data_IF_706295476496
#
_entry.id   IF_706295476496
#
_cell.length_a   1.000
_cell.length_b   1.000
_cell.length_c   1.000
_cell.angle_alpha   90.00
_cell.angle_beta   90.00
_cell.angle_gamma   90.00
#
_symmetry.space_group_name_H-M   'P 1'
#
loop_
_entity.id
_entity.type
_entity.pdbx_description
1 polymer ?
#
# COMPACT_ATOMS: atom_id res chain seq x y z
N UNK A 1 -13.16 38.65 5.71
CA UNK A 1 -14.61 38.07 4.49
C UNK A 1 -13.53 37.40 3.72
N UNK A 2 -14.24 35.63 3.90
CA UNK A 2 -13.89 35.04 3.15
C UNK A 2 -14.52 35.29 1.30
N UNK A 3 -13.74 35.19 0.41
CA UNK A 3 -13.86 35.69 -0.79
C UNK A 3 -13.75 34.47 -1.65
N UNK A 4 -14.71 33.44 -1.58
CA UNK A 4 -14.97 32.31 -2.29
C UNK A 4 -15.30 32.45 -3.45
N UNK A 5 -14.19 32.87 -4.54
CA UNK A 5 -14.90 33.32 -6.02
C UNK A 5 -14.29 32.73 -7.23
N UNK A 6 -14.18 31.36 -6.98
CA UNK A 6 -13.79 30.06 -7.88
C UNK A 6 -15.10 29.46 -8.43
N UNK A 7 -15.05 29.39 -9.57
CA UNK A 7 -16.29 28.43 -10.32
C UNK A 7 -15.37 27.87 -11.43
N UNK A 8 -16.57 26.47 -12.05
CA UNK A 8 -16.11 25.50 -12.98
C UNK A 8 -16.22 26.06 -13.99
N UNK A 9 -15.22 26.24 -15.12
CA UNK A 9 -15.01 27.08 -16.63
C UNK A 9 -14.33 25.80 -17.03
N UNK A 10 -15.07 25.58 -18.35
CA UNK A 10 -14.48 24.47 -19.59
C UNK A 10 -13.00 24.78 -19.84
N UNK A 11 -12.32 23.85 -20.36
CA UNK A 11 -11.14 23.41 -21.30
C UNK A 11 -10.62 24.67 -22.05
N UNK A 12 -12.01 24.29 -22.81
CA UNK A 12 -12.31 24.75 -24.02
C UNK A 12 -12.03 26.74 -23.62
N UNK A 13 -13.23 26.66 -22.64
CA UNK A 13 -12.77 28.93 -22.33
C UNK A 13 -11.39 29.32 -22.19
N UNK A 14 -10.74 28.24 -20.84
CA UNK A 14 -9.54 27.98 -20.55
C UNK A 14 -8.48 28.20 -21.60
N UNK A 15 -8.33 27.28 -22.33
CA UNK A 15 -7.35 27.43 -23.68
C UNK A 15 -7.73 28.44 -24.33
N UNK A 16 -9.13 29.11 -24.33
CA UNK A 16 -9.47 30.45 -25.54
C UNK A 16 -9.04 31.56 -25.02
N UNK A 17 -8.96 31.64 -23.77
CA UNK A 17 -8.96 33.27 -22.77
C UNK A 17 -7.53 32.88 -21.97
N UNK A 18 -6.76 32.22 -22.07
CA UNK A 18 -5.36 31.88 -21.59
C UNK A 18 -4.20 30.83 -22.70
N UNK A 19 -4.16 31.61 -24.05
CA UNK A 19 -3.14 30.68 -24.55
C UNK A 19 -2.15 30.37 -24.15
N UNK A 20 -1.41 31.15 -23.37
CA UNK A 20 -0.22 30.81 -22.97
C UNK A 20 0.04 29.39 -21.69
N UNK A 21 -1.35 29.01 -21.55
CA UNK A 21 -1.34 27.95 -20.81
C UNK A 21 -0.84 27.17 -22.03
N UNK A 22 -0.93 26.69 -23.12
CA UNK A 22 -0.56 25.47 -23.96
C UNK A 22 0.59 25.19 -24.40
N UNK A 23 1.03 26.47 -24.25
CA UNK A 23 2.73 26.81 -23.97
C UNK A 23 3.47 25.81 -23.13
N UNK A 24 3.58 25.61 -21.66
CA UNK A 24 3.56 24.89 -20.99
C UNK A 24 3.36 23.32 -21.59
N UNK A 25 4.97 23.08 -21.12
CA UNK A 25 5.07 21.54 -21.50
C UNK A 25 4.44 20.73 -20.70
N UNK A 26 3.90 20.66 -19.27
CA UNK A 26 3.28 20.54 -18.58
C UNK A 26 1.86 20.66 -18.76
N UNK A 27 1.26 21.50 -19.21
CA UNK A 27 -0.34 21.37 -19.81
C UNK A 27 -0.48 20.51 -20.39
N UNK A 28 -2.07 19.36 -19.90
CA UNK A 28 -2.09 18.84 -20.66
C UNK A 28 -1.22 17.32 -21.04
N UNK A 29 -0.38 17.07 -20.00
CA UNK A 29 0.69 16.26 -20.46
C UNK A 29 0.52 14.69 -21.55
N UNK A 30 -0.13 14.46 -20.33
CA UNK A 30 -0.88 13.24 -21.49
C UNK A 30 -2.08 13.32 -22.51
N UNK A 31 -2.15 14.45 -23.03
CA UNK A 31 -3.42 14.89 -24.14
C UNK A 31 -4.49 14.06 -24.16
N UNK A 32 -5.41 13.93 -22.64
CA UNK A 32 -6.31 13.00 -22.67
C UNK A 32 -7.17 14.03 -22.14
N UNK A 33 -7.30 15.04 -22.13
CA UNK A 33 -7.99 16.16 -21.61
C UNK A 33 -9.49 16.46 -22.63
N UNK A 34 -10.58 16.35 -22.13
CA UNK A 34 -11.55 17.04 -23.21
C UNK A 34 -12.05 18.34 -23.05
N UNK A 35 -11.98 19.03 -24.25
CA UNK A 35 -12.82 20.49 -23.97
C UNK A 35 -13.76 20.68 -23.50
N UNK A 36 -15.10 19.79 -23.11
CA UNK A 36 -15.83 19.98 -21.73
C UNK A 36 -15.57 19.78 -20.43
N UNK A 37 -14.26 19.25 -20.16
CA UNK A 37 -13.94 18.99 -18.90
C UNK A 37 -13.68 20.42 -18.12
N UNK A 38 -13.17 20.44 -17.11
CA UNK A 38 -13.21 21.51 -16.22
C UNK A 38 -12.15 22.17 -15.64
N UNK A 39 -11.68 23.25 -15.60
CA UNK A 39 -11.18 23.81 -14.30
C UNK A 39 -11.84 24.88 -13.29
N UNK A 40 -11.31 24.83 -11.92
CA UNK A 40 -11.43 25.65 -10.93
C UNK A 40 -10.72 27.07 -11.05
N UNK A 41 -11.58 28.15 -11.41
CA UNK A 41 -11.13 29.25 -11.55
C UNK A 41 -11.49 30.50 -11.29
N UNK A 42 -10.34 31.65 -10.81
CA UNK A 42 -11.11 32.34 -10.30
C UNK A 42 -9.87 33.79 -10.97
N UNK A 43 -10.45 35.42 -11.33
CA UNK A 43 -10.31 36.02 -11.69
C UNK A 43 -9.95 36.90 -11.12
N UNK A 44 -9.73 36.79 -9.48
CA UNK A 44 -9.13 37.95 -8.67
C UNK A 44 -8.56 36.74 -7.26
N UNK A 45 -7.72 37.69 -6.44
CA UNK A 45 -7.72 37.20 -5.36
C UNK A 45 -8.57 36.09 -5.05
N UNK A 46 -7.88 35.05 -4.39
CA UNK A 46 -8.44 34.16 -3.53
C UNK A 46 -8.45 33.96 -1.96
N UNK A 47 -9.17 34.12 -1.27
CA UNK A 47 -9.27 33.95 0.18
C UNK A 47 -9.57 32.76 0.81
N UNK A 48 -9.22 31.88 1.77
CA UNK A 48 -9.73 30.59 1.92
C UNK A 48 -9.42 30.05 3.10
N UNK A 49 -10.29 30.06 3.75
CA UNK A 49 -10.68 29.50 5.27
C UNK A 49 -10.41 27.87 5.63
N UNK A 50 -9.66 27.14 6.21
CA UNK A 50 -9.25 25.70 6.38
C UNK A 50 -8.57 25.37 5.14
N UNK A 51 -8.31 24.07 5.42
CA UNK A 51 -7.50 23.20 3.82
C UNK A 51 -8.02 23.33 3.11
N UNK A 52 -7.27 23.65 1.76
CA UNK A 52 -7.13 23.44 0.41
C UNK A 52 -7.24 22.06 0.16
N UNK A 53 -8.10 21.54 -1.01
CA UNK A 53 -7.39 20.50 -1.26
C UNK A 53 -7.46 20.37 -2.29
N UNK A 54 -6.24 19.64 -3.32
CA UNK A 54 -5.81 20.06 -5.03
C UNK A 54 -5.92 18.43 -5.13
N UNK A 55 -6.45 17.49 -4.62
CA UNK A 55 -6.62 16.31 -5.37
C UNK A 55 -7.76 16.10 -5.79
N UNK A 56 -8.50 16.74 -6.57
CA UNK A 56 -10.00 17.47 -7.23
C UNK A 56 -10.26 15.49 -7.86
N UNK A 57 -9.86 14.75 -8.02
CA UNK A 57 -9.81 13.22 -8.66
C UNK A 57 -10.70 12.31 -7.68
N UNK A 58 -10.18 13.10 -6.52
CA UNK A 58 -10.54 11.89 -5.31
C UNK A 58 -11.96 11.86 -4.76
N UNK A 59 -12.84 10.98 -4.57
CA UNK A 59 -14.00 11.20 -4.34
C UNK A 59 -14.19 12.06 -2.94
N UNK A 60 -13.79 11.41 -2.26
CA UNK A 60 -13.91 12.57 -0.91
C UNK A 60 -13.49 14.03 -0.97
N UNK A 61 -12.67 14.62 -1.52
CA UNK A 61 -12.37 16.15 -2.22
C UNK A 61 -13.09 16.04 -2.94
N UNK A 62 -13.79 15.55 -3.96
CA UNK A 62 -15.03 16.04 -4.93
C UNK A 62 -15.92 16.65 -3.82
N UNK A 63 -16.28 15.70 -2.67
CA UNK A 63 -17.13 15.95 -2.15
C UNK A 63 -17.39 16.90 -1.08
N UNK A 64 -16.02 17.44 -0.89
CA UNK A 64 -15.46 18.84 -0.05
C UNK A 64 -15.75 19.57 -0.89
N UNK A 65 -15.35 19.75 -2.44
CA UNK A 65 -15.63 20.58 -2.93
C UNK A 65 -17.32 20.58 -3.64
N UNK A 66 -17.98 20.11 -3.59
CA UNK A 66 -19.45 19.80 -4.05
C UNK A 66 -20.07 20.85 -2.73
N UNK A 67 -19.66 20.70 -1.70
CA UNK A 67 -20.34 21.35 -0.71
C UNK A 67 -20.18 23.05 -0.44
N UNK A 68 -19.39 22.99 -0.89
CA UNK A 68 -18.24 24.23 -0.92
C UNK A 68 -18.83 25.33 -2.11
N UNK A 69 -19.25 24.75 -3.16
CA UNK A 69 -19.80 25.47 -4.55
C UNK A 69 -21.27 24.95 -4.13
N UNK A 70 -21.62 24.62 -3.64
CA UNK A 70 -23.29 24.29 -2.96
C UNK A 70 -23.96 23.46 -4.47
N UNK A 71 -23.64 22.35 -4.37
CA UNK A 71 -23.86 21.40 -5.35
C UNK A 71 -23.67 20.26 -5.41
N UNK A 72 -24.59 19.18 -6.00
CA UNK A 72 -25.31 18.16 -5.51
C UNK A 72 -23.34 17.43 -5.61
N UNK A 73 -23.53 16.31 -4.88
CA UNK A 73 -21.77 15.81 -4.75
C UNK A 73 -21.89 14.26 -5.77
N UNK A 74 -23.23 14.16 -5.30
CA UNK A 74 -23.37 12.98 -7.26
C UNK A 74 -23.14 13.49 -8.18
N UNK A 75 -23.55 14.74 -8.89
CA UNK A 75 -22.98 15.80 -9.81
C UNK A 75 -21.47 15.87 -9.94
N UNK A 76 -21.43 16.43 -8.64
CA UNK A 76 -19.39 16.63 -9.06
C UNK A 76 -18.85 15.37 -9.18
N UNK A 77 -18.99 14.35 -8.56
CA UNK A 77 -18.41 13.32 -8.74
C UNK A 77 -18.26 12.68 -10.09
N UNK A 78 -18.92 13.00 -11.42
CA UNK A 78 -19.07 12.59 -12.33
C UNK A 78 -18.11 13.67 -12.96
N UNK A 79 -18.15 14.87 -12.32
CA UNK A 79 -17.34 15.84 -13.11
C UNK A 79 -15.71 15.70 -13.10
N UNK A 80 -15.13 16.01 -14.30
CA UNK A 80 -13.49 16.05 -14.55
C UNK A 80 -13.35 17.50 -13.94
N UNK A 81 -12.27 17.77 -13.12
CA UNK A 81 -11.55 18.86 -12.91
C UNK A 81 -9.76 18.54 -13.25
N UNK A 82 -9.72 19.07 -13.97
CA UNK A 82 -8.48 18.86 -14.62
C UNK A 82 -7.31 20.05 -14.25
N UNK A 83 -7.53 20.91 -13.75
CA UNK A 83 -6.66 22.01 -13.30
C UNK A 83 -7.62 23.25 -12.50
N UNK A 84 -6.83 24.00 -11.73
CA UNK A 84 -7.09 25.26 -10.99
C UNK A 84 -6.34 26.20 -11.34
N UNK A 85 -6.87 27.19 -11.73
CA UNK A 85 -6.43 28.96 -12.43
C UNK A 85 -6.86 29.55 -11.33
N UNK A 86 -5.67 30.28 -10.80
CA UNK A 86 -5.97 31.40 -9.91
C UNK A 86 -5.30 33.01 -10.55
N UNK A 87 -5.47 33.81 -11.35
CA UNK A 87 -5.52 34.75 -12.01
C UNK A 87 -5.41 36.38 -10.59
N UNK A 88 -4.55 36.14 -9.44
CA UNK A 88 -4.46 36.97 -8.42
C UNK A 88 -3.84 36.04 -7.45
N UNK A 89 -3.71 36.22 -6.64
CA UNK A 89 -2.83 36.00 -4.98
C UNK A 89 -3.54 34.71 -4.55
N UNK A 90 -3.48 34.00 -3.95
CA UNK A 90 -4.30 32.57 -3.41
C UNK A 90 -3.52 32.66 -1.65
N UNK A 91 -4.58 32.89 -0.91
CA UNK A 91 -4.37 32.98 0.83
C UNK A 91 -5.11 32.20 1.38
N UNK A 92 -4.65 31.42 2.54
CA UNK A 92 -5.24 29.71 2.82
C UNK A 92 -4.92 30.02 4.24
N UNK A 93 -6.12 30.31 5.07
CA UNK A 93 -5.50 30.61 6.46
C UNK A 93 -4.76 28.82 7.06
N UNK A 94 -5.20 27.70 6.51
CA UNK A 94 -4.82 26.53 6.79
C UNK A 94 -3.90 26.02 5.13
N UNK A 95 -3.40 24.94 5.19
CA UNK A 95 -2.80 24.07 4.03
C UNK A 95 -3.51 24.11 2.90
N UNK A 96 -2.47 24.01 2.10
CA UNK A 96 -2.50 23.89 0.59
C UNK A 96 -2.23 22.57 0.20
N UNK A 97 -2.92 21.22 0.08
CA UNK A 97 -2.78 20.20 -0.17
C UNK A 97 -2.71 19.18 -1.26
N UNK A 98 -1.82 18.71 -1.99
CA UNK A 98 -1.98 17.66 -2.76
C UNK A 98 -1.40 16.29 -2.57
N UNK A 99 -1.75 15.66 -1.74
CA UNK A 99 -2.03 14.28 -0.99
C UNK A 99 -1.33 13.15 -1.89
N UNK A 100 -2.07 12.97 -3.29
CA UNK A 100 -1.63 12.13 -4.12
C UNK A 100 -0.50 12.44 -4.71
N UNK A 101 0.62 11.41 -5.23
CA UNK A 101 2.07 11.39 -5.29
C UNK A 101 2.21 11.13 -6.81
N UNK A 102 1.45 10.18 -6.92
CA UNK A 102 1.14 9.71 -8.61
C UNK A 102 0.62 10.39 -9.68
N UNK A 103 -0.73 11.25 -9.16
CA UNK A 103 -1.14 12.61 -10.27
C UNK A 103 -1.36 13.57 -9.57
N UNK A 104 -2.28 14.69 -10.16
CA UNK A 104 -2.87 15.99 -9.81
C UNK A 104 -3.01 16.68 -10.72
N UNK A 105 -4.18 17.71 -10.69
CA UNK A 105 -4.04 19.04 -11.28
C UNK A 105 -3.19 19.47 -11.70
N UNK A 106 -3.52 20.07 -12.89
CA UNK A 106 -2.43 21.55 -13.72
C UNK A 106 -2.94 22.65 -12.60
N UNK A 107 -2.29 23.27 -11.90
CA UNK A 107 -2.40 24.12 -11.42
C UNK A 107 -1.90 25.68 -11.34
N UNK A 108 -2.42 26.68 -11.84
CA UNK A 108 -1.65 28.15 -12.34
C UNK A 108 -2.04 29.69 -11.32
N UNK A 109 -0.99 29.88 -10.94
CA UNK A 109 -1.10 31.01 -9.70
C UNK A 109 -0.27 32.25 -10.30
N UNK A 110 -1.11 33.14 -11.07
CA UNK A 110 -0.38 34.31 -11.39
C UNK A 110 0.17 35.20 -10.48
N UNK A 111 -0.46 35.08 -9.22
CA UNK A 111 0.05 35.91 -8.06
C UNK A 111 0.66 34.98 -6.80
N UNK A 112 1.18 35.51 -5.80
CA UNK A 112 1.68 34.83 -4.36
C UNK A 112 0.64 33.61 -3.83
N UNK A 113 1.23 33.06 -3.12
CA UNK A 113 0.76 32.15 -2.09
C UNK A 113 1.10 31.92 -1.01
N UNK A 114 0.03 32.54 0.01
CA UNK A 114 0.04 32.56 1.35
C UNK A 114 -0.41 30.94 2.10
N UNK A 115 -0.06 30.51 2.55
CA UNK A 115 -0.81 29.32 3.78
C UNK A 115 -0.44 29.14 5.07
N UNK A 116 -0.85 27.90 5.53
CA UNK A 116 0.03 27.49 6.61
C UNK A 116 1.24 26.55 6.53
N UNK A 117 0.87 25.92 5.64
CA UNK A 117 1.46 24.56 4.38
C UNK A 117 1.25 24.16 3.44
N UNK A 118 2.16 23.87 2.75
CA UNK A 118 2.44 23.86 1.21
C UNK A 118 2.61 21.97 1.30
N UNK A 119 1.69 20.71 0.91
CA UNK A 119 2.01 19.95 0.41
C UNK A 119 1.61 19.60 -1.20
N UNK A 120 2.70 19.55 -2.05
CA UNK A 120 2.82 19.07 -2.94
C UNK A 120 3.50 17.75 -3.63
N UNK A 121 2.75 16.54 -4.20
CA UNK A 121 2.87 15.25 -4.95
C UNK A 121 2.87 15.50 -6.67
N UNK A 122 1.87 14.43 -7.21
CA UNK A 122 1.68 14.40 -8.60
C UNK A 122 0.83 15.40 -8.95
N UNK A 123 0.47 16.74 -8.53
CA UNK A 123 0.11 17.94 -9.15
C UNK A 123 1.75 18.51 -10.00
N UNK A 124 1.08 18.93 -11.28
CA UNK A 124 1.88 20.20 -11.91
C UNK A 124 1.97 21.70 -11.42
N UNK A 125 2.22 22.47 -10.75
CA UNK A 125 2.16 23.74 -10.15
C UNK A 125 2.77 25.07 -10.99
N UNK A 126 2.52 25.60 -11.10
CA UNK A 126 3.21 26.70 -11.40
C UNK A 126 2.46 28.06 -10.57
N UNK A 127 3.49 28.73 -9.96
CA UNK A 127 3.11 29.82 -9.19
C UNK A 127 4.26 30.77 -9.47
N UNK A 128 3.66 32.21 -10.26
CA UNK A 128 4.35 32.80 -10.33
C UNK A 128 4.82 34.24 -9.63
N UNK A 129 4.46 33.94 -8.26
CA UNK A 129 4.90 35.23 -7.04
C UNK A 129 5.27 34.31 -5.90
N UNK A 130 5.42 34.84 -4.71
CA UNK A 130 6.44 34.12 -3.81
C UNK A 130 5.23 32.97 -3.25
N UNK A 131 5.84 32.39 -2.56
CA UNK A 131 5.28 31.29 -1.58
C UNK A 131 6.00 31.88 -0.13
N UNK A 132 4.63 31.47 0.39
CA UNK A 132 5.13 32.13 2.03
C UNK A 132 3.85 31.61 2.73
N UNK A 133 4.89 30.34 3.38
CA UNK A 133 4.15 28.87 4.38
C UNK A 133 4.80 29.55 5.81
N UNK A 134 3.85 29.37 6.90
CA UNK A 134 4.21 29.56 8.00
C UNK A 134 5.02 28.45 8.70
N UNK A 135 4.85 27.13 8.38
CA UNK A 135 5.57 25.85 8.67
C UNK A 135 6.46 24.83 7.50
N UNK A 136 5.67 24.13 6.48
CA UNK A 136 6.55 23.49 5.98
C UNK A 136 6.23 24.14 4.52
N UNK A 137 7.30 23.62 3.86
CA UNK A 137 6.91 23.51 2.22
C UNK A 137 7.47 22.29 1.76
N UNK A 138 6.62 21.20 1.38
CA UNK A 138 7.31 20.18 0.94
C UNK A 138 6.65 19.38 -0.13
N UNK A 139 7.67 19.04 -1.26
CA UNK A 139 7.34 18.82 -2.29
C UNK A 139 7.85 17.10 -2.45
N UNK A 140 7.24 16.38 -3.09
CA UNK A 140 7.90 14.68 -2.72
C UNK A 140 7.36 13.63 -3.72
N UNK A 141 8.21 12.90 -4.43
CA UNK A 141 7.23 11.92 -5.51
C UNK A 141 7.59 12.18 -6.65
N UNK A 142 8.00 11.67 -7.80
CA UNK A 142 8.72 12.46 -8.91
C UNK A 142 7.49 12.31 -10.14
N UNK A 143 6.49 11.92 -9.90
CA UNK A 143 5.60 12.12 -11.24
C UNK A 143 4.75 13.54 -11.18
N UNK A 144 5.15 14.60 -10.25
CA UNK A 144 4.54 15.85 -10.10
C UNK A 144 6.11 17.07 -10.85
N UNK A 145 5.44 18.05 -11.18
CA UNK A 145 6.23 19.56 -11.05
C UNK A 145 5.81 20.77 -10.34
N UNK A 146 6.58 21.44 -9.68
CA UNK A 146 6.49 22.31 -9.10
C UNK A 146 7.67 23.71 -9.32
N UNK A 147 6.75 24.63 -9.89
CA UNK A 147 7.94 25.47 -9.88
C UNK A 147 7.34 27.25 -9.53
N UNK A 148 7.80 27.74 -8.91
CA UNK A 148 7.96 28.73 -8.12
C UNK A 148 8.80 29.78 -8.94
N UNK A 149 8.51 30.93 -9.42
CA UNK A 149 9.48 31.98 -10.15
C UNK A 149 9.31 33.11 -9.41
N UNK A 150 8.83 33.24 -7.83
CA UNK A 150 9.44 34.07 -6.84
C UNK A 150 10.21 32.95 -5.86
N UNK A 151 10.29 34.10 -4.56
CA UNK A 151 10.56 33.51 -3.34
C UNK A 151 9.74 32.51 -2.56
N UNK A 152 10.40 31.30 -2.28
CA UNK A 152 10.11 30.28 -1.39
C UNK A 152 10.19 31.05 0.51
N UNK A 153 9.81 31.45 1.10
CA UNK A 153 9.86 31.81 2.31
C UNK A 153 8.95 30.83 3.27
N UNK A 154 9.92 29.94 3.95
CA UNK A 154 9.40 29.06 4.46
C UNK A 154 10.19 28.18 6.26
N UNK A 155 9.68 28.47 7.56
CA UNK A 155 10.51 27.67 8.26
C UNK A 155 11.33 26.49 8.13
N UNK A 156 10.57 25.57 7.09
CA UNK A 156 11.24 23.99 6.87
C UNK A 156 10.62 24.35 5.19
N UNK A 157 11.63 23.72 4.37
CA UNK A 157 11.78 23.36 2.86
C UNK A 157 12.57 22.53 3.12
N UNK A 158 11.44 21.13 2.25
CA UNK A 158 11.93 20.23 2.10
C UNK A 158 11.36 19.72 0.51
N UNK A 159 12.56 19.03 -0.25
CA UNK A 159 12.40 18.42 -1.63
C UNK A 159 12.96 17.36 -1.46
N UNK A 160 12.42 15.95 -2.16
CA UNK A 160 12.32 14.29 -1.90
C UNK A 160 11.67 14.01 -3.24
N UNK A 161 12.24 13.32 -3.83
CA UNK A 161 12.36 12.89 -4.99
C UNK A 161 11.38 13.38 -6.27
N UNK A 162 11.74 15.21 -6.16
CA UNK A 162 10.21 15.87 -6.96
C UNK A 162 11.46 17.09 -7.55
N UNK A 163 10.52 17.25 -8.71
CA UNK A 163 10.70 17.99 -9.64
C UNK A 163 10.25 19.49 -9.31
N UNK A 164 11.18 19.88 -8.32
CA UNK A 164 11.10 21.27 -7.61
C UNK A 164 12.10 22.56 -8.24
N UNK A 165 11.94 23.51 -9.05
CA UNK A 165 11.99 24.51 -9.78
C UNK A 165 11.98 25.77 -8.54
N UNK A 166 12.77 26.54 -8.40
CA UNK A 166 12.55 28.02 -7.95
C UNK A 166 13.49 28.65 -7.85
N UNK A 167 13.19 30.33 -7.85
CA UNK A 167 13.84 31.16 -8.30
C UNK A 167 15.11 31.50 -6.98
N UNK A 168 14.79 31.77 -5.45
CA UNK A 168 15.44 31.89 -4.41
C UNK A 168 14.55 31.37 -2.98
N UNK A 169 15.41 31.02 -2.41
CA UNK A 169 14.36 30.57 -1.07
C UNK A 169 14.85 31.04 0.52
N UNK A 170 14.37 31.30 1.29
CA UNK A 170 14.57 31.50 2.55
C UNK A 170 14.14 31.31 3.51
N UNK A 171 15.06 29.71 4.20
CA UNK A 171 14.40 28.86 5.08
C UNK A 171 15.32 29.50 6.91
N UNK A 172 14.56 28.99 7.79
CA UNK A 172 15.25 29.57 8.92
C UNK A 172 15.82 28.62 9.87
N UNK A 173 15.06 27.59 9.64
CA UNK A 173 14.85 26.05 10.44
C UNK A 173 15.59 25.21 9.85
N UNK A 174 15.32 24.87 8.93
CA UNK A 174 15.51 23.62 7.76
C UNK A 174 15.53 23.94 6.37
N UNK A 175 16.10 23.17 5.42
CA UNK A 175 15.98 23.10 4.59
C UNK A 175 17.26 21.41 4.02
N UNK A 176 16.74 20.78 3.36
CA UNK A 176 16.60 19.47 2.42
C UNK A 176 16.13 19.87 0.77
N UNK A 177 16.67 19.20 0.17
CA UNK A 177 16.71 18.85 -1.72
C UNK A 177 17.71 17.49 -1.82
N UNK A 178 17.32 16.60 -2.08
CA UNK A 178 18.12 15.08 -2.45
C UNK A 178 18.61 15.61 -3.87
N UNK A 179 17.68 16.15 -4.87
CA UNK A 179 18.43 16.68 -6.17
C UNK A 179 19.07 17.85 -6.30
N UNK A 180 19.69 18.34 -5.22
CA UNK A 180 20.66 19.70 -5.14
C UNK A 180 22.08 19.78 -4.04
N UNK A 181 23.01 19.83 -4.77
CA UNK A 181 24.40 19.96 -4.07
C UNK A 181 24.49 20.80 -2.72
N UNK A 182 23.52 21.63 -1.99
CA UNK A 182 23.51 22.34 -1.19
C UNK A 182 22.93 22.41 0.43
N UNK A 183 22.48 21.19 0.52
CA UNK A 183 22.12 20.47 1.71
C UNK A 183 23.39 20.82 2.85
N UNK A 184 22.76 21.31 4.34
CA UNK A 184 23.82 21.61 5.17
C UNK A 184 24.08 20.24 5.62
N UNK A 185 24.93 19.56 5.72
CA UNK A 185 26.00 18.38 6.41
C UNK A 185 24.80 18.13 7.64
N UNK A 186 24.55 19.01 8.60
CA UNK A 186 23.72 18.28 9.88
C UNK A 186 22.26 18.17 9.39
N UNK A 187 21.69 18.52 8.37
CA UNK A 187 20.43 18.15 7.31
C UNK A 187 20.57 17.06 6.70
N UNK A 188 21.22 16.32 6.71
CA UNK A 188 21.19 14.84 5.53
C UNK A 188 20.51 14.12 6.33
N UNK A 189 20.09 13.11 5.61
CA UNK A 189 18.79 12.21 5.66
C UNK A 189 19.57 11.08 5.42
N UNK A 190 19.30 9.81 5.86
CA UNK A 190 20.06 8.63 5.73
C UNK A 190 19.09 7.12 4.82
N UNK A 191 19.41 6.83 4.19
CA UNK A 191 18.79 5.72 3.57
C UNK A 191 19.24 4.44 4.43
N UNK A 192 17.69 3.54 4.73
CA UNK A 192 18.13 2.36 5.30
C UNK A 192 17.75 1.17 4.14
N UNK A 193 18.86 0.77 4.16
CA UNK A 193 18.90 -0.44 3.27
C UNK A 193 18.04 -1.56 3.83
N UNK A 194 17.68 -1.89 5.08
CA UNK A 194 17.05 -3.08 5.41
C UNK A 194 15.31 -2.71 5.33
N UNK A 195 15.12 -1.79 5.22
CA UNK A 195 13.80 -0.72 5.64
C UNK A 195 12.83 -0.54 4.16
N UNK A 196 14.33 0.37 2.96
CA UNK A 196 14.16 0.75 2.17
C UNK A 196 13.75 2.17 2.16
N UNK A 197 13.40 2.91 3.94
CA UNK A 197 12.98 4.13 3.72
C UNK A 197 14.17 5.40 3.78
N UNK A 198 13.60 6.57 3.75
CA UNK A 198 14.50 7.47 3.92
C UNK A 198 14.02 8.22 5.52
N UNK A 199 15.30 7.84 6.36
CA UNK A 199 15.21 8.50 7.91
C UNK A 199 15.49 9.83 7.67
N UNK A 200 14.57 10.75 7.94
CA UNK A 200 15.04 12.11 8.23
C UNK A 200 15.85 12.61 9.43
N UNK A 201 16.54 13.46 8.96
CA UNK A 201 17.65 13.90 9.92
C UNK A 201 17.34 14.27 11.53
N UNK A 202 17.90 14.21 12.41
CA UNK A 202 18.02 14.58 13.86
C UNK A 202 17.47 15.61 14.02
N UNK A 203 18.24 16.87 13.20
CA UNK A 203 17.94 18.25 13.02
C UNK A 203 16.11 18.38 12.62
N UNK A 204 15.69 17.74 12.13
CA UNK A 204 13.89 18.21 11.04
C UNK A 204 13.38 17.49 12.62
N UNK A 205 14.19 16.21 13.05
CA UNK A 205 13.26 14.99 14.23
C UNK A 205 13.14 16.43 15.25
N UNK A 206 14.15 16.84 15.67
CA UNK A 206 13.98 17.87 17.09
C UNK A 206 13.06 19.10 16.91
N UNK A 207 12.39 19.53 15.44
CA UNK A 207 11.39 20.73 15.26
C UNK A 207 10.06 19.97 15.37
N UNK A 208 9.70 18.55 15.14
CA UNK A 208 8.52 18.34 14.63
C UNK A 208 8.04 18.25 16.01
N UNK A 209 6.60 18.31 16.44
CA UNK A 209 5.46 18.23 17.43
C UNK A 209 5.59 16.64 18.04
N UNK A 210 5.16 15.99 16.72
CA UNK A 210 5.50 14.40 17.25
C UNK A 210 7.26 13.70 17.23
N UNK A 211 8.17 13.37 17.88
CA UNK A 211 9.02 13.08 17.61
C UNK A 211 9.00 11.67 17.21
N UNK A 212 8.34 11.10 17.21
CA UNK A 212 8.47 9.49 16.64
C UNK A 212 8.27 9.52 15.23
N UNK A 213 8.31 10.96 14.77
CA UNK A 213 8.42 10.81 13.62
C UNK A 213 9.71 10.69 12.83
N UNK A 214 10.12 9.72 11.66
CA UNK A 214 11.07 9.41 11.58
C UNK A 214 11.91 9.40 9.93
N UNK A 215 10.40 9.31 9.30
CA UNK A 215 10.81 9.01 7.88
C UNK A 215 9.28 10.32 6.99
N UNK A 216 10.19 10.75 5.76
CA UNK A 216 9.11 11.67 4.93
C UNK A 216 7.78 11.48 4.83
N UNK A 217 7.83 9.73 4.60
CA UNK A 217 6.42 9.10 4.73
C UNK A 217 5.88 9.26 5.37
N UNK A 218 6.28 9.49 6.82
CA UNK A 218 5.65 9.73 8.06
C UNK A 218 5.15 11.30 8.42
N UNK A 219 6.24 12.01 7.87
CA UNK A 219 5.88 13.32 8.17
C UNK A 219 4.77 14.23 7.02
N UNK A 220 5.20 13.53 5.62
CA UNK A 220 3.99 14.04 4.39
C UNK A 220 2.21 13.42 4.95
N UNK A 221 2.10 11.94 5.61
CA UNK A 221 0.80 11.77 5.53
C UNK A 221 -0.01 12.45 7.12
N UNK A 222 0.99 13.69 7.67
CA UNK A 222 0.70 14.72 9.13
C UNK A 222 -0.16 15.76 7.74
N UNK A 223 1.32 16.36 7.27
CA UNK A 223 1.01 17.61 6.30
C UNK A 223 -0.34 16.95 5.16
N UNK A 224 -0.37 15.99 4.95
CA UNK A 224 -1.83 16.16 4.40
C UNK A 224 -3.08 15.64 4.66
N UNK A 225 -3.10 15.57 6.32
CA UNK A 225 -4.22 15.72 7.11
C UNK A 225 -4.49 17.59 7.29
N UNK A 226 -3.15 18.11 7.13
CA UNK A 226 -3.25 19.21 7.05
C UNK A 226 -2.78 19.71 9.08
N UNK A 227 -2.08 18.77 9.59
CA UNK A 227 -1.88 19.42 10.96
C UNK A 227 -0.78 20.07 11.05
N UNK A 228 -0.42 20.74 11.80
CA UNK A 228 0.80 21.88 12.44
C UNK A 228 1.62 21.41 12.84
N UNK A 229 2.81 20.82 12.32
CA UNK A 229 3.72 20.12 12.42
C UNK A 229 4.73 20.23 13.09
N UNK A 230 5.21 21.74 13.45
CA UNK A 230 6.34 22.03 14.27
C UNK A 230 5.77 22.81 15.73
N UNK A 231 6.76 22.73 16.88
CA UNK A 231 6.61 22.82 18.02
C UNK A 231 6.19 24.09 18.07
N UNK A 232 7.18 25.08 17.55
CA UNK A 232 6.75 26.70 17.94
C UNK A 232 5.44 27.39 17.10
N UNK A 233 4.94 26.11 16.90
CA UNK A 233 3.20 26.69 16.17
C UNK A 233 2.45 26.23 17.27
N UNK A 234 2.72 25.90 18.04
CA UNK A 234 1.61 25.08 19.40
C UNK A 234 0.55 24.47 19.09
N UNK A 235 0.44 23.45 18.19
CA UNK A 235 -0.27 22.48 18.04
C UNK A 235 -1.78 22.21 19.01
N UNK A 236 -2.71 22.20 18.45
CA UNK A 236 -3.34 21.44 19.16
C UNK A 236 -3.46 20.20 20.03
N UNK A 237 -3.40 19.81 21.37
CA UNK A 237 -3.03 18.59 22.15
C UNK A 237 -4.35 17.95 21.48
N UNK A 238 -3.60 16.63 20.85
CA UNK A 238 -4.45 15.58 20.61
C UNK A 238 -4.76 14.19 21.71
N UNK A 239 -6.28 14.03 21.58
CA UNK A 239 -6.86 13.25 22.71
C UNK A 239 -6.69 11.06 22.30
N UNK A 240 -6.81 10.99 23.24
CA UNK A 240 -7.08 9.42 22.69
C UNK A 240 -7.69 8.68 21.28
N UNK A 241 -9.30 9.72 21.07
CA UNK A 241 -10.11 9.17 19.96
C UNK A 241 -8.94 9.58 19.14
N UNK A 242 -8.29 10.87 18.93
CA UNK A 242 -7.41 11.45 17.42
C UNK A 242 -6.68 10.02 17.14
N UNK A 243 -5.79 9.67 18.29
CA UNK A 243 -5.03 8.59 18.18
C UNK A 243 -5.72 7.00 17.40
N UNK A 244 -6.89 6.92 18.14
CA UNK A 244 -7.45 5.75 17.77
C UNK A 244 -8.54 5.99 16.53
N UNK A 245 -8.68 6.81 15.86
CA UNK A 245 -9.37 7.06 14.78
C UNK A 245 -7.91 7.16 13.60
N UNK A 246 -7.13 7.60 14.02
CA UNK A 246 -5.85 7.57 12.87
C UNK A 246 -5.43 6.61 12.76
N UNK A 247 -4.90 5.59 13.92
CA UNK A 247 -4.47 4.09 13.66
C UNK A 247 -5.90 3.26 13.18
N UNK A 248 -7.44 3.47 13.40
CA UNK A 248 -8.32 2.82 12.40
C UNK A 248 -7.98 2.57 11.02
N UNK A 249 -8.29 4.93 10.44
CA UNK A 249 -7.56 4.49 9.44
C UNK A 249 -6.12 4.03 8.28
N UNK A 250 -5.13 3.59 9.32
CA UNK A 250 -3.80 3.05 9.13
C UNK A 250 -3.45 2.55 10.37
N UNK A 251 -3.08 1.27 10.40
CA UNK A 251 -2.01 0.44 11.43
C UNK A 251 -0.87 1.22 11.92
N UNK A 252 0.00 1.26 10.52
CA UNK A 252 1.40 1.76 10.67
C UNK A 252 1.08 2.98 11.27
N UNK A 253 0.73 4.11 11.72
CA UNK A 253 0.03 5.56 12.59
C UNK A 253 0.30 4.84 14.25
N UNK A 254 -0.09 3.55 14.44
CA UNK A 254 0.56 3.32 15.76
C UNK A 254 1.89 3.50 15.89
N UNK A 255 3.21 3.08 15.01
CA UNK A 255 4.19 4.03 15.45
C UNK A 255 4.72 5.35 16.05
N UNK A 256 3.29 5.85 15.65
CA UNK A 256 3.64 7.67 15.79
C UNK A 256 2.66 7.71 17.27
N UNK A 257 1.79 6.61 17.55
CA UNK A 257 0.91 7.08 18.76
C UNK A 257 2.10 6.96 20.39
N UNK A 258 2.34 8.32 20.87
CA UNK A 258 2.96 8.63 21.98
C UNK A 258 2.79 7.86 23.31
N UNK A 259 3.24 7.64 24.07
CA UNK A 259 3.40 6.02 25.11
C UNK A 259 1.93 6.26 25.95
N UNK A 260 1.54 7.02 26.45
CA UNK A 260 0.35 7.01 27.04
C UNK A 260 -0.65 7.50 26.34
N UNK A 261 -0.83 7.11 25.37
CA UNK A 261 -2.26 6.83 24.65
C UNK A 261 -1.92 5.49 24.05
N UNK A 262 -0.75 4.50 23.81
CA UNK A 262 -0.37 3.19 23.22
C UNK A 262 -0.76 2.49 24.32
N UNK A 263 -2.17 2.21 24.72
CA UNK A 263 -2.87 1.21 25.35
C UNK A 263 -3.15 0.23 25.14
N UNK A 264 -3.44 -1.23 25.84
CA UNK A 264 -3.24 -2.47 25.24
C UNK A 264 -4.48 -2.56 24.05
N UNK A 265 -5.70 -1.37 24.54
CA UNK A 265 -6.99 -1.16 23.87
C UNK A 265 -6.59 -0.49 22.32
N UNK A 266 -5.66 0.07 22.24
CA UNK A 266 -5.50 0.49 20.79
C UNK A 266 -4.55 -0.48 20.25
N UNK A 267 -3.77 -0.85 20.82
CA UNK A 267 -2.39 -2.08 20.43
C UNK A 267 -3.68 -3.38 19.70
N UNK A 268 -4.36 -3.55 21.09
CA UNK A 268 -5.43 -5.12 20.67
C UNK A 268 -6.61 -4.34 19.47
N UNK A 269 -6.76 -3.14 19.59
CA UNK A 269 -7.74 -2.86 18.22
C UNK A 269 -7.07 -2.93 16.47
N UNK A 270 -5.86 -2.20 16.61
CA UNK A 270 -4.79 -2.54 15.66
C UNK A 270 -4.68 -3.86 15.29
N UNK A 271 -4.39 -4.67 16.04
CA UNK A 271 -3.87 -6.44 16.27
C UNK A 271 -5.15 -7.06 15.37
N UNK A 272 -6.74 -6.86 15.48
CA UNK A 272 -7.85 -6.83 15.29
C UNK A 272 -8.40 -6.98 13.98
N UNK A 273 -7.21 -5.51 13.31
CA UNK A 273 -7.07 -5.45 11.77
C UNK A 273 -6.36 -6.19 11.05
N UNK A 274 -5.12 -6.20 11.45
CA UNK A 274 -4.03 -7.21 11.24
C UNK A 274 -3.10 -7.29 11.60
N UNK A 275 -2.41 -8.47 11.85
CA UNK A 275 -0.97 -9.18 12.69
C UNK A 275 0.46 -8.28 12.57
N UNK A 276 0.18 -7.33 11.32
CA UNK A 276 1.16 -6.45 10.65
C UNK A 276 1.31 -5.14 11.77
N UNK A 277 0.27 -5.27 12.87
CA UNK A 277 0.72 -4.20 13.49
C UNK A 277 1.58 -4.38 14.76
N UNK A 278 1.98 -5.71 14.97
CA UNK A 278 2.23 -5.97 15.81
C UNK A 278 3.60 -5.85 16.26
N UNK A 279 5.07 -5.15 15.10
CA UNK A 279 6.03 -4.55 14.94
C UNK A 279 5.65 -3.37 15.88
N UNK A 280 4.50 -2.43 15.90
CA UNK A 280 4.36 -1.13 16.34
C UNK A 280 4.24 -1.58 17.84
N UNK A 281 3.83 -2.34 18.95
CA UNK A 281 3.67 -2.66 19.99
C UNK A 281 5.19 -2.87 20.84
N UNK A 282 5.22 -1.83 21.43
CA UNK A 282 5.99 -2.43 22.82
C UNK A 282 6.21 -3.38 23.33
N UNK A 283 7.40 -4.53 23.36
CA UNK A 283 7.69 -5.66 23.80
C UNK A 283 7.32 -5.91 24.79
N UNK A 284 6.86 -5.18 26.01
CA UNK A 284 6.16 -5.01 27.19
C UNK A 284 4.53 -5.67 27.06
N UNK A 285 4.28 -5.45 25.79
CA UNK A 285 2.95 -5.97 26.09
C UNK A 285 2.63 -7.22 25.33
N UNK A 286 3.39 -7.70 24.69
CA UNK A 286 3.41 -8.54 23.82
C UNK A 286 3.41 -9.87 25.02
N UNK A 287 2.94 -10.57 24.81
CA UNK A 287 3.26 -12.20 25.54
C UNK A 287 1.95 -13.44 24.85
N UNK A 288 2.55 -14.20 25.23
CA UNK A 288 2.46 -15.58 24.60
C UNK A 288 0.97 -16.28 24.59
N UNK A 289 0.25 -15.51 25.15
CA UNK A 289 -1.18 -15.20 25.34
C UNK A 289 -1.60 -14.53 23.88
N UNK A 290 -1.59 -13.61 23.58
CA UNK A 290 -1.20 -12.33 22.71
C UNK A 290 -1.05 -13.16 21.21
N UNK A 291 -0.07 -13.40 21.20
CA UNK A 291 0.86 -14.23 20.02
C UNK A 291 -0.17 -15.60 19.44
N UNK A 292 -0.73 -16.45 20.45
CA UNK A 292 -1.48 -17.16 20.88
C UNK A 292 -3.05 -16.89 19.99
N UNK A 293 -3.60 -16.01 20.89
CA UNK A 293 -4.70 -15.29 19.83
C UNK A 293 -4.56 -15.38 18.57
N UNK A 294 -3.47 -14.45 18.14
CA UNK A 294 -3.09 -13.86 16.68
C UNK A 294 -2.79 -15.02 15.57
N UNK A 295 -2.03 -15.84 15.93
CA UNK A 295 -2.13 -17.03 14.95
C UNK A 295 -3.26 -18.01 15.07
N UNK A 296 -3.83 -18.01 16.00
CA UNK A 296 -5.55 -18.84 16.08
C UNK A 296 -5.88 -17.76 15.20
N UNK A 297 -6.21 -16.92 15.07
CA UNK A 297 -7.11 -15.79 14.03
C UNK A 297 -6.30 -16.28 12.52
N UNK A 298 -5.25 -16.13 12.32
CA UNK A 298 -4.22 -16.43 11.02
C UNK A 298 -2.87 -16.91 11.15
N UNK A 299 -2.60 -17.95 10.92
CA UNK A 299 -1.57 -18.54 10.87
C UNK A 299 -0.44 -17.85 10.45
N UNK A 300 -0.42 -17.17 9.51
CA UNK A 300 0.32 -16.49 9.02
C UNK A 300 0.89 -14.95 10.14
N UNK A 301 0.21 -15.15 10.83
CA UNK A 301 0.87 -14.53 12.21
C UNK A 301 2.27 -14.46 12.75
N UNK A 302 2.49 -15.87 12.74
CA UNK A 302 3.79 -16.50 12.92
C UNK A 302 5.06 -15.48 12.67
N UNK A 303 4.93 -14.84 11.22
CA UNK A 303 5.92 -14.48 11.03
C UNK A 303 6.37 -13.00 11.21
N UNK A 304 5.23 -12.16 11.98
CA UNK A 304 5.93 -11.07 12.81
C UNK A 304 5.76 -11.35 14.07
N UNK A 305 5.69 -12.35 14.73
CA UNK A 305 5.86 -12.68 16.14
C UNK A 305 7.52 -12.88 16.65
N UNK A 306 7.84 -11.97 17.73
CA UNK A 306 9.08 -12.11 17.79
C UNK A 306 9.68 -13.37 18.30
N UNK A 307 11.14 -13.61 18.00
CA UNK A 307 11.53 -15.16 18.08
C UNK A 307 11.45 -15.82 19.53
N UNK A 308 11.07 -14.84 20.09
CA UNK A 308 11.26 -15.33 21.75
C UNK A 308 10.15 -15.99 22.23
N UNK A 309 8.71 -15.45 21.49
CA UNK A 309 7.66 -16.42 21.21
C UNK A 309 7.31 -17.72 20.76
N UNK A 310 8.34 -17.82 19.63
CA UNK A 310 8.06 -18.81 18.34
C UNK A 310 7.75 -20.12 19.43
N UNK A 311 7.65 -20.92 19.81
CA UNK A 311 7.07 -22.18 20.57
C UNK A 311 6.93 -23.63 19.40
N UNK A 312 7.29 -24.19 19.82
CA UNK A 312 6.92 -25.67 18.84
C UNK A 312 5.22 -25.93 19.13
N UNK A 313 4.71 -25.12 20.30
CA UNK A 313 3.17 -25.06 20.55
C UNK A 313 2.62 -24.14 19.52
N UNK A 314 3.35 -23.25 19.33
CA UNK A 314 2.77 -22.02 18.25
C UNK A 314 2.99 -22.11 17.06
N UNK A 315 3.84 -23.11 16.95
CA UNK A 315 4.06 -23.38 15.08
C UNK A 315 3.11 -24.87 14.86
N UNK A 316 2.81 -25.70 15.44
CA UNK A 316 1.62 -26.36 15.63
C UNK A 316 0.45 -25.56 15.24
N UNK A 317 -0.03 -24.62 16.10
CA UNK A 317 -1.32 -23.65 16.01
C UNK A 317 -1.08 -23.45 14.99
N UNK A 318 -0.09 -22.85 14.57
CA UNK A 318 0.24 -21.54 13.36
C UNK A 318 -0.29 -22.48 11.97
N UNK A 319 0.18 -23.57 12.14
CA UNK A 319 0.34 -24.69 11.09
C UNK A 319 -1.51 -25.67 10.88
N UNK A 320 -2.18 -25.61 11.76
CA UNK A 320 -3.61 -25.62 12.01
C UNK A 320 -4.31 -24.44 11.77
N UNK A 321 -4.06 -23.33 11.55
CA UNK A 321 -4.59 -22.49 11.78
C UNK A 321 -4.24 -21.47 9.61
N UNK A 322 -3.38 -22.07 8.96
CA UNK A 322 -2.98 -22.15 7.69
C UNK A 322 -1.87 -21.38 7.45
N UNK A 323 -0.85 -21.52 7.78
CA UNK A 323 0.75 -20.80 7.53
C UNK A 323 1.51 -21.51 6.56
N UNK A 324 2.63 -21.16 6.18
CA UNK A 324 3.86 -21.56 5.70
C UNK A 324 4.92 -22.17 6.30
N UNK A 325 5.47 -23.35 5.19
CA UNK A 325 6.46 -23.70 6.43
C UNK A 325 7.92 -22.89 6.48
N UNK A 326 8.03 -22.17 5.72
CA UNK A 326 8.67 -21.12 5.06
C UNK A 326 9.25 -20.28 6.59
N UNK A 327 8.03 -20.02 7.15
CA UNK A 327 7.14 -18.96 8.00
C UNK A 327 8.09 -19.41 9.57
N UNK A 328 7.72 -21.02 10.04
CA UNK A 328 8.23 -21.65 10.82
C UNK A 328 10.09 -22.01 11.02
N UNK A 329 10.27 -21.85 12.44
CA UNK A 329 11.71 -21.78 12.57
C UNK A 329 11.72 -23.57 12.15
N UNK A 330 12.87 -23.41 11.68
CA UNK A 330 13.65 -25.13 10.98
C UNK A 330 14.13 -26.37 12.12
N UNK A 331 14.20 -25.92 13.34
CA UNK A 331 14.12 -26.17 15.13
C UNK A 331 13.27 -27.31 14.97
N UNK A 332 12.03 -26.58 14.67
CA UNK A 332 10.42 -27.42 14.60
C UNK A 332 10.00 -27.92 13.74
N UNK A 333 10.85 -28.28 12.84
CA UNK A 333 10.00 -29.52 11.61
C UNK A 333 10.09 -30.94 12.02
N UNK A 334 9.00 -31.56 11.84
CA UNK A 334 8.73 -32.97 11.96
C UNK A 334 8.15 -33.28 10.46
N UNK A 335 7.59 -34.37 10.48
CA UNK A 335 6.91 -35.24 9.56
C UNK A 335 5.63 -34.71 9.94
N UNK A 336 5.40 -34.66 11.14
CA UNK A 336 3.89 -34.18 11.75
C UNK A 336 3.51 -33.02 11.30
N UNK A 337 4.37 -31.60 11.60
CA UNK A 337 4.03 -30.64 11.67
C UNK A 337 3.67 -30.07 10.00
N UNK A 338 4.88 -30.50 9.05
CA UNK A 338 5.14 -30.23 7.47
C UNK A 338 3.43 -30.95 7.14
N UNK A 339 3.02 -32.08 7.51
CA UNK A 339 1.87 -32.74 6.65
C UNK A 339 0.63 -31.64 7.30
N UNK A 340 0.67 -31.22 8.77
CA UNK A 340 -0.10 -30.29 9.15
C UNK A 340 -0.66 -29.26 8.29
N UNK A 341 0.73 -28.19 8.08
CA UNK A 341 0.98 -27.44 7.30
C UNK A 341 0.25 -27.35 5.99
N UNK A 342 0.67 -28.68 4.91
CA UNK A 342 0.19 -28.75 3.43
C UNK A 342 -1.46 -28.80 3.87
N UNK A 343 -1.90 -29.97 4.80
CA UNK A 343 -3.11 -29.94 4.77
C UNK A 343 -4.36 -28.32 5.34
N UNK A 344 -3.61 -27.87 5.80
CA UNK A 344 -4.53 -26.58 6.31
C UNK A 344 -3.91 -25.30 5.24
N UNK A 345 -2.99 -25.26 4.52
CA UNK A 345 -2.17 -24.40 3.81
C UNK A 345 -3.53 -23.88 3.38
N UNK A 346 -3.28 -22.13 3.22
CA UNK A 346 -4.33 -21.47 2.76
C UNK A 346 -3.75 -21.19 1.19
N UNK A 347 -2.66 -21.19 0.77
CA UNK A 347 -2.51 -21.60 -0.64
C UNK A 347 -1.38 -23.07 -0.77
N UNK A 348 -1.24 -23.29 -2.12
CA UNK A 348 -0.76 -24.66 -2.65
C UNK A 348 0.59 -24.70 -1.85
N UNK A 349 1.31 -25.66 -1.15
CA UNK A 349 2.46 -25.53 -0.28
C UNK A 349 3.75 -25.70 -1.66
N UNK A 350 4.86 -25.11 -1.29
CA UNK A 350 5.82 -25.65 -2.07
C UNK A 350 6.57 -27.01 -1.37
N UNK A 351 6.44 -27.90 -2.21
CA UNK A 351 7.27 -29.24 -1.36
C UNK A 351 9.28 -29.23 -1.78
N UNK A 352 9.72 -27.83 -2.37
CA UNK A 352 10.49 -27.41 -2.36
C UNK A 352 10.95 -26.75 -0.63
N UNK A 353 10.33 -26.42 -0.38
CA UNK A 353 10.51 -25.55 1.15
C UNK A 353 10.45 -26.78 1.90
N UNK A 354 10.49 -28.29 1.82
CA UNK A 354 10.92 -28.99 2.88
C UNK A 354 11.75 -29.74 2.49
N UNK A 355 13.05 -29.94 3.62
CA UNK A 355 13.73 -30.87 3.46
C UNK A 355 13.78 -32.26 2.95
N UNK A 356 14.74 -32.69 2.09
CA UNK A 356 15.03 -33.83 1.82
C UNK A 356 14.26 -34.86 3.01
N UNK A 357 15.13 -34.82 3.96
CA UNK A 357 14.64 -35.62 5.20
C UNK A 357 13.50 -36.07 5.69
N UNK A 358 12.72 -35.37 5.44
CA UNK A 358 11.09 -34.85 5.93
C UNK A 358 10.50 -35.34 4.74
N UNK A 359 10.61 -35.15 3.52
CA UNK A 359 9.70 -35.76 2.25
C UNK A 359 9.66 -37.51 2.63
N UNK A 360 8.35 -38.06 2.74
CA UNK A 360 7.92 -38.97 2.76
C UNK A 360 6.79 -39.41 1.66
N UNK A 361 6.68 -40.61 1.54
CA UNK A 361 5.64 -40.96 0.83
C UNK A 361 4.08 -40.41 1.02
N UNK A 362 3.51 -40.89 2.28
CA UNK A 362 2.23 -39.89 2.59
C UNK A 362 2.32 -38.90 2.62
N UNK A 363 3.74 -37.74 2.78
CA UNK A 363 3.37 -36.70 2.40
C UNK A 363 3.64 -36.02 0.92
N UNK A 364 4.02 -36.76 0.07
CA UNK A 364 3.52 -36.44 -1.32
C UNK A 364 1.99 -37.05 -1.45
N UNK A 365 1.66 -38.42 -1.14
CA UNK A 365 0.00 -38.43 -0.83
C UNK A 365 -0.55 -37.33 -0.97
N UNK A 366 -0.35 -36.78 0.20
CA UNK A 366 -1.33 -35.18 0.85
C UNK A 366 -0.83 -34.16 -0.12
N UNK A 367 -0.02 -33.91 -0.60
CA UNK A 367 0.34 -32.83 -1.42
C UNK A 367 -0.50 -32.90 -3.17
N UNK A 368 -0.17 -33.93 -3.12
CA UNK A 368 -1.10 -34.49 -5.05
C UNK A 368 -2.76 -33.80 -4.54
N UNK A 369 -3.34 -34.57 -3.07
CA UNK A 369 -4.53 -33.91 -2.98
C UNK A 369 -4.93 -32.61 -2.52
N UNK A 370 -4.11 -31.86 -2.12
CA UNK A 370 -4.12 -30.48 -1.70
C UNK A 370 -3.97 -29.45 -3.47
N UNK A 371 -3.32 -29.82 -4.21
CA UNK A 371 -3.52 -29.63 -5.75
C UNK A 371 -2.69 -29.76 -6.43
N UNK A 372 -1.64 -29.15 -7.36
CA UNK A 372 -1.40 -29.01 -8.73
C UNK A 372 -0.38 -30.59 -8.70
N UNK A 373 0.26 -30.90 -8.01
CA UNK A 373 1.61 -30.82 -7.23
C UNK A 373 2.93 -31.09 -8.33
N UNK A 374 3.11 -29.61 -8.36
CA UNK A 374 3.65 -28.97 -9.76
C UNK A 374 5.13 -29.61 -9.58
N UNK A 375 5.89 -29.99 -8.38
CA UNK A 375 6.95 -30.47 -7.93
C UNK A 375 7.11 -32.27 -7.61
N UNK A 376 5.88 -32.68 -8.41
CA UNK A 376 6.03 -34.12 -7.62
C UNK A 376 7.23 -34.80 -8.32
N UNK A 377 7.12 -35.00 -9.28
CA UNK A 377 8.34 -35.57 -10.27
C UNK A 377 9.78 -35.19 -9.99
N UNK A 378 10.17 -33.95 -9.55
CA UNK A 378 11.42 -33.72 -8.86
C UNK A 378 11.44 -34.02 -7.74
N UNK A 379 10.46 -33.71 -6.13
CA UNK A 379 10.62 -34.56 -5.22
C UNK A 379 10.79 -35.83 -5.33
N UNK A 380 9.88 -37.18 -5.62
CA UNK A 380 10.36 -38.48 -6.53
C UNK A 380 11.23 -38.62 -6.63
N UNK A 381 11.82 -38.26 -7.99
CA UNK A 381 13.32 -38.63 -8.03
C UNK A 381 14.49 -38.04 -7.38
N UNK A 382 14.04 -37.56 -6.41
CA UNK A 382 15.52 -36.49 -5.20
C UNK A 382 14.74 -37.99 -4.11
N UNK A 383 14.20 -38.82 -3.70
CA UNK A 383 14.27 -39.58 -2.63
C UNK A 383 14.10 -40.98 -2.95
N UNK A 384 14.30 -41.21 -4.17
CA UNK A 384 13.68 -42.36 -5.24
C UNK A 384 12.27 -43.29 -4.44
N UNK A 385 11.24 -42.35 -4.46
CA UNK A 385 9.94 -42.93 -4.47
C UNK A 385 9.49 -42.58 -6.14
N UNK A 386 8.72 -44.40 -6.14
CA UNK A 386 7.99 -44.07 -7.38
C UNK A 386 6.81 -43.20 -7.59
N UNK A 387 6.92 -42.33 -8.79
CA UNK A 387 5.77 -41.37 -8.74
C UNK A 387 4.03 -42.33 -8.79
N UNK A 388 4.69 -42.75 -9.61
CA UNK A 388 3.30 -43.65 -9.55
C UNK A 388 2.83 -44.70 -8.61
N UNK A 389 3.47 -44.92 -7.95
CA UNK A 389 2.69 -45.68 -6.15
C UNK A 389 2.05 -44.35 -5.41
N UNK A 390 2.98 -43.16 -5.42
CA UNK A 390 2.09 -42.09 -5.02
C UNK A 390 0.61 -42.18 -5.50
N UNK A 391 1.12 -41.75 -6.91
CA UNK A 391 -0.89 -41.49 -7.56
C UNK A 391 -1.51 -43.09 -7.50
N UNK A 392 -0.92 -43.60 -6.73
CA UNK A 392 -2.30 -44.83 -6.65
C UNK A 392 -2.95 -44.81 -5.29
N UNK A 393 -2.50 -43.80 -4.27
CA UNK A 393 -2.47 -43.76 -3.37
C UNK A 393 -3.35 -42.59 -3.02
N UNK A 394 -2.96 -42.00 -3.99
CA UNK A 394 -4.04 -40.33 -4.21
C UNK A 394 -5.20 -41.28 -4.71
N UNK A 395 -5.14 -41.87 -5.51
CA UNK A 395 -6.08 -42.81 -6.88
C UNK A 395 -7.37 -43.56 -5.29
N UNK A 396 -6.59 -44.02 -4.33
CA UNK A 396 -7.28 -45.26 -3.68
C UNK A 396 -7.87 -44.03 -2.78
N UNK A 397 -7.83 -43.01 -2.35
CA UNK A 397 -8.10 -42.05 -1.43
C UNK A 397 -9.74 -41.55 -1.53
N UNK A 398 -10.07 -41.75 -2.72
CA UNK A 398 -11.41 -40.75 -3.21
C UNK A 398 -11.35 -40.70 -4.52
N UNK A 399 -12.15 -40.94 -5.33
CA UNK A 399 -12.40 -40.46 -6.93
C UNK A 399 -12.38 -38.83 -6.84
N UNK A 400 -12.50 -38.31 -6.18
CA UNK A 400 -12.33 -36.55 -5.94
C UNK A 400 -11.10 -35.89 -6.49
N UNK A 401 -10.27 -36.63 -5.82
CA UNK A 401 -8.45 -36.83 -6.35
C UNK A 401 -8.15 -37.28 -7.61
N UNK A 402 -9.20 -37.68 -8.31
CA UNK A 402 -8.99 -37.82 -10.02
C UNK A 402 -8.87 -36.55 -10.61
N UNK A 403 -9.20 -35.35 -10.33
CA UNK A 403 -8.70 -33.99 -10.86
C UNK A 403 -7.92 -33.44 -10.50
N UNK A 404 -7.33 -33.70 -9.81
CA UNK A 404 -5.75 -33.50 -9.33
C UNK A 404 -4.95 -34.33 -10.47
N UNK A 405 -4.95 -35.03 -10.34
CA UNK A 405 -4.12 -36.71 -10.90
C UNK A 405 -4.16 -36.22 -12.63
N UNK A 406 -5.72 -36.20 -13.20
CA UNK A 406 -5.73 -36.46 -14.72
C UNK A 406 -5.41 -34.75 -15.59
N UNK A 407 -5.61 -33.77 -13.86
CA UNK A 407 -5.31 -32.56 -14.12
C UNK A 407 -3.92 -32.00 -13.87
N UNK A 408 -3.00 -32.64 -13.72
CA UNK A 408 -1.60 -32.33 -13.74
C UNK A 408 -0.66 -33.48 -14.09
N UNK A 409 -1.41 -34.75 -13.73
CA UNK A 409 -0.30 -36.03 -13.74
C UNK A 409 -0.97 -37.20 -14.48
N UNK A 410 -1.59 -36.92 -15.81
CA UNK A 410 -2.05 -37.61 -16.49
C UNK A 410 -1.01 -38.58 -17.16
N UNK A 411 -1.27 -39.85 -16.96
CA UNK A 411 -0.89 -40.78 -17.51
C UNK A 411 -1.27 -42.05 -17.75
N UNK A 412 -1.44 -43.19 -18.81
CA UNK A 412 -1.71 -44.57 -19.06
C UNK A 412 -1.88 -44.96 -18.23
N UNK A 413 -1.03 -45.64 -16.87
CA UNK A 413 -0.55 -46.17 -15.87
C UNK A 413 -1.72 -45.94 -14.94
N UNK A 414 -1.58 -44.26 -14.95
CA UNK A 414 -2.72 -43.55 -13.83
C UNK A 414 -3.80 -43.92 -13.82
N UNK A 415 -4.67 -43.66 -15.36
CA UNK A 415 -5.68 -44.16 -16.20
C UNK A 415 -6.14 -45.68 -16.11
N UNK A 416 -5.44 -46.51 -16.67
CA UNK A 416 -5.82 -47.89 -16.33
C UNK A 416 -6.07 -48.08 -14.67
N UNK A 417 -5.26 -47.75 -13.64
CA UNK A 417 -5.37 -47.94 -12.05
C UNK A 417 -6.83 -47.20 -12.29
N UNK A 418 -7.15 -46.21 -12.20
CA UNK A 418 -7.95 -45.41 -11.69
C UNK A 418 -9.39 -46.09 -12.26
N UNK A 419 -9.55 -46.78 -13.39
CA UNK A 419 -10.33 -47.47 -13.96
C UNK A 419 -10.70 -48.47 -13.65
N UNK A 420 -9.57 -49.38 -13.14
CA UNK A 420 -9.18 -50.65 -12.37
C UNK A 420 -10.46 -50.47 -11.02
N UNK A 421 -10.59 -48.77 -10.23
CA UNK A 421 -10.76 -49.26 -9.00
C UNK A 421 -12.38 -48.05 -9.15
N UNK A 422 -12.81 -47.44 -9.96
CA UNK A 422 -13.56 -46.34 -9.88
C UNK A 422 -14.78 -46.61 -11.37
N UNK A 423 -14.50 -48.09 -12.36
CA UNK A 423 -15.29 -47.60 -13.91
C UNK A 423 -16.83 -48.58 -12.93
N UNK A 424 -17.06 -48.65 -12.40
CA UNK A 424 -18.92 -48.42 -12.11
C UNK A 424 -19.49 -47.64 -11.24
N UNK A 425 -18.72 -46.60 -10.51
CA UNK A 425 -19.32 -45.42 -9.99
C UNK A 425 -19.99 -44.58 -10.72
N UNK A 426 -20.95 -43.87 -10.68
CA UNK A 426 -21.60 -43.46 -11.39
C UNK A 426 -20.75 -41.99 -11.89
N UNK A 427 -19.74 -41.03 -10.88
CA UNK A 427 -19.21 -39.99 -11.09
C UNK A 427 -17.87 -40.38 -11.99
N UNK A 428 -17.52 -41.95 -12.46
CA UNK A 428 -16.36 -41.95 -13.48
C UNK A 428 -16.87 -41.63 -15.06
N UNK A 429 -17.79 -41.58 -14.82
CA UNK A 429 -18.54 -40.57 -16.33
C UNK A 429 -17.89 -39.64 -16.61
N UNK A 430 -18.09 -38.49 -15.67
CA UNK A 430 -18.01 -36.85 -15.38
C UNK A 430 -16.02 -36.87 -15.78
N UNK A 431 -15.67 -37.57 -14.71
CA UNK A 431 -13.94 -37.15 -15.44
C UNK A 431 -13.86 -37.47 -16.64
N UNK A 432 -13.94 -38.99 -16.96
CA UNK A 432 -13.75 -38.86 -18.75
C UNK A 432 -14.29 -38.13 -19.86
N UNK A 433 -15.49 -37.27 -19.56
CA UNK A 433 -16.15 -36.67 -20.26
C UNK A 433 -15.11 -35.68 -20.05
N UNK A 434 -14.87 -34.66 -19.00
CA UNK A 434 -13.88 -33.69 -18.30
C UNK A 434 -12.49 -33.74 -19.05
N UNK A 435 -12.14 -34.59 -19.12
CA UNK A 435 -10.61 -35.23 -19.69
C UNK A 435 -10.41 -35.67 -21.23
N UNK A 436 -11.74 -36.16 -21.54
CA UNK A 436 -12.10 -36.26 -22.80
C UNK A 436 -10.52 -36.09 -23.66
N UNK A 437 -10.30 -34.80 -24.22
CA UNK A 437 -9.03 -34.47 -24.92
C UNK A 437 -7.88 -35.07 -24.73
N UNK A 438 -7.36 -35.32 -23.45
CA UNK A 438 -6.38 -35.75 -22.97
C UNK A 438 -6.06 -37.88 -23.09
N UNK A 439 -7.45 -38.04 -22.74
CA UNK A 439 -7.96 -39.25 -23.46
C UNK A 439 -7.20 -39.96 -24.70
N UNK A 440 -8.10 -38.66 -25.74
CA UNK A 440 -7.84 -39.11 -27.09
C UNK A 440 -6.35 -38.48 -27.40
N UNK A 441 -5.53 -38.01 -26.67
CA UNK A 441 -4.30 -37.28 -27.17
C UNK A 441 -2.80 -38.38 -26.89
N UNK A 442 -3.18 -39.67 -25.99
CA UNK A 442 -2.37 -40.63 -25.35
C UNK A 442 -2.50 -42.11 -25.70
N UNK A 443 -3.84 -42.12 -26.74
CA UNK A 443 -4.98 -43.35 -27.58
C UNK A 443 -5.64 -44.30 -26.62
N UNK A 444 -6.11 -43.49 -25.70
CA UNK A 444 -6.82 -44.53 -24.74
C UNK A 444 -8.27 -44.13 -25.01
N UNK A 445 -8.55 -44.46 -25.76
CA UNK A 445 -10.23 -44.16 -26.55
C UNK A 445 -11.05 -45.30 -25.75
N UNK A 446 -10.43 -46.65 -25.71
CA UNK A 446 -11.05 -47.84 -24.99
C UNK A 446 -12.03 -47.55 -23.69
N UNK A 447 -11.22 -46.56 -23.07
CA UNK A 447 -12.02 -45.85 -21.64
C UNK A 447 -12.86 -44.74 -21.93
N UNK A 448 -12.91 -44.11 -23.16
CA UNK A 448 -14.29 -43.10 -22.94
C UNK A 448 -15.48 -43.63 -23.14
#
# INVERSE_FOLDING_TARGET
>A
MQTFNLKLTTIFEIKTKYPFLIEDQNFDLYEDWRDEDFFLVSEEDVNFEGNFYLDLYEEKEKKWLANLLNLPAKEMVEIRIEGIFINGNFSVNGSVINAEGDYGPYVFISGSVNCQSLLLGGANVEIKGNVTAKEVVMTYYNHGNFNCSGLIDSPVFIVTDHNTGFVDRKNNLFYYNDRANDVDLKNECEYDDETGDEIISNELRKLLDNPLIETFEELERDLARGELVLKQNNPPTKTYEYWRDRVLANYRDLKLVPKQFKTEELCNLALNITFHALPFIDQDLITSELCEKLVSKDGFAIQAIPDEFITKELSFKAAENGTMLRLVPEDYYSKELILLVFKNGKHEPDINDVPSQFITENLLVEYVKIGKGLWLDKACKAIGIDKLQVLKQVIDSGIEYLDNVFGNHFSKEAVEYAFSVYKNQEDWSKYVQKYKQKFERIDLKEYL
#
